data_IF_055818422384
#
_entry.id   IF_055818422384
#
_cell.length_a   1.000
_cell.length_b   1.000
_cell.length_c   1.000
_cell.angle_alpha   90.00
_cell.angle_beta   90.00
_cell.angle_gamma   90.00
#
_symmetry.space_group_name_H-M   'P 1'
#
loop_
_entity.id
_entity.type
_entity.pdbx_description
1 polymer ?
#
# COMPACT_ATOMS: atom_id res chain seq x y z
N UNK A 1 46.52 -2.30 65.60
CA UNK A 1 45.76 -3.44 65.65
C UNK A 1 44.40 -3.29 66.27
N UNK A 2 43.42 -2.80 65.74
CA UNK A 2 41.70 -3.03 65.42
C UNK A 2 41.31 -1.77 66.57
N UNK A 3 40.80 -0.60 66.37
CA UNK A 3 39.02 -0.93 65.34
C UNK A 3 38.35 -0.54 66.45
N UNK A 4 37.50 0.50 65.55
CA UNK A 4 35.54 0.19 65.87
C UNK A 4 35.47 2.04 66.31
N UNK A 5 34.42 2.46 65.59
CA UNK A 5 33.33 3.76 65.94
C UNK A 5 32.54 3.56 66.94
N UNK A 6 31.98 4.31 67.78
CA UNK A 6 30.90 5.39 67.27
C UNK A 6 30.91 6.16 68.33
N UNK A 7 31.05 7.41 68.05
CA UNK A 7 30.36 8.88 68.77
C UNK A 7 29.21 8.93 68.48
N UNK A 8 27.91 9.10 69.45
CA UNK A 8 27.03 9.41 69.63
C UNK A 8 26.72 10.67 70.40
N UNK A 9 26.04 11.65 69.72
CA UNK A 9 25.24 13.01 70.55
C UNK A 9 26.36 14.32 70.25
N UNK A 10 26.24 15.44 70.40
CA UNK A 10 24.44 16.38 70.18
C UNK A 10 24.59 17.62 69.76
N UNK A 11 23.21 18.07 68.87
CA UNK A 11 23.29 19.46 69.10
C UNK A 11 23.73 20.57 68.47
N UNK A 12 23.77 21.15 67.29
CA UNK A 12 23.75 22.39 66.81
C UNK A 12 22.92 23.33 66.32
N UNK A 13 22.23 24.11 66.50
CA UNK A 13 21.25 25.01 66.35
C UNK A 13 21.54 25.37 64.75
N UNK A 14 20.48 26.31 64.13
CA UNK A 14 20.61 26.92 63.34
C UNK A 14 20.43 26.92 61.64
N UNK A 15 19.06 26.96 61.29
CA UNK A 15 18.91 27.92 59.91
C UNK A 15 18.27 27.35 58.79
N UNK A 16 17.40 27.65 58.57
CA UNK A 16 16.99 28.66 57.19
C UNK A 16 15.80 27.69 56.33
N UNK A 17 15.09 28.03 55.78
CA UNK A 17 13.96 27.49 54.90
C UNK A 17 14.48 27.14 53.67
N UNK A 18 13.58 25.92 53.29
CA UNK A 18 13.59 26.33 51.71
C UNK A 18 11.83 26.06 51.23
N UNK A 19 11.71 27.04 50.16
CA UNK A 19 10.80 27.22 48.99
C UNK A 19 10.59 25.50 48.63
N UNK A 20 8.67 25.75 48.18
CA UNK A 20 8.17 25.61 47.44
C UNK A 20 7.24 23.93 47.50
N UNK A 21 6.30 24.06 47.16
CA UNK A 21 5.71 22.61 47.49
C UNK A 21 3.82 22.65 47.47
N UNK A 22 3.07 22.79 46.00
CA UNK A 22 1.93 22.06 46.40
C UNK A 22 0.82 22.46 46.96
N UNK A 23 -0.28 22.63 45.98
CA UNK A 23 -1.76 22.54 46.01
C UNK A 23 -2.64 22.83 47.50
N UNK A 24 -2.72 23.84 46.85
CA UNK A 24 -4.78 23.77 47.93
C UNK A 24 -5.37 24.96 46.91
N UNK A 25 -6.11 24.15 45.93
CA UNK A 25 -7.30 24.83 45.26
C UNK A 25 -8.91 24.86 46.05
N UNK A 26 -9.04 26.28 46.54
CA UNK A 26 -10.19 26.08 46.70
C UNK A 26 -10.87 27.56 46.21
N UNK A 27 -11.84 27.69 45.14
CA UNK A 27 -12.49 28.29 44.66
C UNK A 27 -13.40 29.56 45.61
N UNK A 28 -13.69 30.45 44.82
CA UNK A 28 -15.17 31.25 45.01
C UNK A 28 -14.71 32.08 44.07
N UNK A 29 -15.71 33.08 43.71
CA UNK A 29 -16.41 34.37 43.66
C UNK A 29 -16.96 34.86 41.93
N UNK A 30 -18.54 34.93 42.60
CA UNK A 30 -19.33 36.18 41.97
C UNK A 30 -19.72 36.02 40.56
N UNK A 31 -21.05 35.88 40.13
CA UNK A 31 -21.23 36.13 38.44
C UNK A 31 -21.25 37.75 38.58
N UNK A 32 -21.75 37.51 36.72
CA UNK A 32 -22.19 38.76 36.27
C UNK A 32 -22.72 38.49 35.27
N UNK A 33 -24.21 39.36 35.84
CA UNK A 33 -25.32 39.31 34.55
C UNK A 33 -24.33 40.16 33.09
N UNK A 34 -24.96 39.72 32.02
CA UNK A 34 -24.05 40.76 30.95
C UNK A 34 -25.18 40.81 29.82
N UNK A 35 -25.71 42.21 29.72
CA UNK A 35 -26.24 42.79 28.72
C UNK A 35 -25.92 42.33 27.44
N UNK A 36 -27.33 42.27 26.11
CA UNK A 36 -27.40 42.18 24.76
C UNK A 36 -27.20 43.19 24.33
N UNK A 37 -26.33 43.31 23.68
CA UNK A 37 -26.15 44.16 22.92
C UNK A 37 -26.58 43.97 21.52
N UNK A 38 -27.25 44.60 20.77
CA UNK A 38 -28.22 44.53 19.39
C UNK A 38 -27.09 44.70 18.11
N UNK A 39 -26.65 43.51 17.30
CA UNK A 39 -26.14 43.34 16.16
C UNK A 39 -26.65 43.92 15.46
N UNK A 40 -26.68 45.02 14.19
CA UNK A 40 -26.93 45.06 12.70
C UNK A 40 -26.32 44.36 11.78
N UNK A 41 -26.95 43.38 11.51
CA UNK A 41 -26.40 42.90 10.23
C UNK A 41 -26.37 43.07 9.08
N UNK A 42 -25.23 43.91 8.71
CA UNK A 42 -24.94 44.15 7.18
C UNK A 42 -25.08 42.61 6.13
N UNK A 43 -26.03 42.52 5.63
CA UNK A 43 -25.34 41.01 4.74
C UNK A 43 -24.66 41.57 3.38
N UNK A 44 -23.72 40.78 3.61
CA UNK A 44 -22.75 41.00 1.95
C UNK A 44 -23.44 40.39 0.97
N UNK A 45 -23.68 41.14 -0.03
CA UNK A 45 -23.97 40.36 -0.98
C UNK A 45 -23.13 39.52 -1.65
N UNK A 46 -23.25 38.22 -1.47
CA UNK A 46 -22.60 36.79 -2.12
C UNK A 46 -22.95 36.83 -3.75
N UNK A 47 -21.92 37.72 -4.33
CA UNK A 47 -21.27 37.39 -5.48
C UNK A 47 -21.68 35.82 -5.69
N UNK A 48 -21.92 35.34 -6.51
CA UNK A 48 -22.10 33.67 -7.32
C UNK A 48 -20.56 33.43 -7.50
N UNK A 49 -19.86 32.67 -6.58
CA UNK A 49 -18.66 31.82 -6.82
C UNK A 49 -19.01 30.75 -8.03
N UNK A 50 -18.10 31.10 -9.45
CA UNK A 50 -18.51 30.10 -10.61
C UNK A 50 -18.11 28.73 -9.75
N UNK A 51 -19.06 27.76 -10.15
CA UNK A 51 -18.81 26.75 -9.31
C UNK A 51 -17.47 26.17 -10.04
N UNK A 52 -16.41 26.15 -9.72
CA UNK A 52 -14.99 25.50 -10.05
C UNK A 52 -15.73 24.34 -11.41
N UNK A 53 -15.54 24.50 -12.21
CA UNK A 53 -16.21 23.01 -13.02
C UNK A 53 -14.74 22.40 -12.63
N UNK A 54 -15.31 21.14 -11.64
CA UNK A 54 -14.04 20.53 -11.10
C UNK A 54 -14.07 19.87 -12.48
N UNK A 55 -12.28 19.95 -12.47
CA UNK A 55 -11.41 19.24 -13.86
C UNK A 55 -12.07 18.11 -13.74
N UNK A 56 -12.99 16.89 -14.61
CA UNK A 56 -13.01 15.67 -14.70
C UNK A 56 -11.80 15.53 -15.21
N UNK A 57 -10.69 14.93 -14.51
CA UNK A 57 -9.68 14.34 -14.57
C UNK A 57 -10.06 13.24 -14.31
N UNK A 58 -10.30 12.74 -15.96
CA UNK A 58 -10.22 10.80 -16.35
C UNK A 58 -8.97 10.40 -15.86
N UNK A 59 -8.98 9.95 -14.42
CA UNK A 59 -7.80 9.61 -13.63
C UNK A 59 -7.62 8.12 -14.80
N UNK A 60 -6.72 8.68 -15.92
CA UNK A 60 -5.79 8.10 -16.47
C UNK A 60 -4.58 7.43 -15.98
N UNK A 61 -4.81 6.44 -15.83
CA UNK A 61 -3.49 4.72 -15.58
C UNK A 61 -2.45 5.13 -16.74
N UNK A 62 -1.24 4.64 -16.51
CA UNK A 62 -0.59 4.02 -17.27
C UNK A 62 -0.19 2.55 -17.72
N UNK A 63 -0.68 1.66 -18.54
CA UNK A 63 -0.58 -0.09 -18.66
C UNK A 63 0.47 -0.28 -19.14
N UNK A 64 1.73 -0.68 -18.63
CA UNK A 64 2.97 -1.32 -19.15
C UNK A 64 3.14 -2.46 -19.25
N UNK A 65 3.71 -3.21 -20.86
CA UNK A 65 4.17 -4.19 -20.88
C UNK A 65 5.55 -4.16 -20.64
N UNK A 66 5.41 -4.79 -19.07
CA UNK A 66 7.30 -4.97 -18.43
C UNK A 66 7.70 -6.10 -18.54
N UNK A 67 7.84 -6.47 -20.08
CA UNK A 67 8.82 -7.82 -20.32
C UNK A 67 10.16 -7.79 -20.01
N UNK A 68 10.27 -6.13 -19.79
CA UNK A 68 12.08 -6.41 -19.31
C UNK A 68 12.32 -7.15 -18.21
N UNK A 69 13.44 -7.95 -17.91
CA UNK A 69 13.67 -8.51 -16.75
C UNK A 69 13.75 -7.56 -15.53
N UNK A 70 13.21 -8.12 -14.26
CA UNK A 70 13.50 -7.27 -13.34
C UNK A 70 14.80 -7.34 -12.50
N UNK A 71 15.68 -8.07 -12.95
CA UNK A 71 17.34 -7.94 -12.60
C UNK A 71 17.98 -7.44 -13.09
N UNK A 72 19.63 -7.24 -12.99
CA UNK A 72 20.58 -6.66 -13.64
C UNK A 72 19.75 -5.19 -14.10
N UNK A 73 19.97 -5.18 -16.12
CA UNK A 73 19.98 -3.29 -16.19
C UNK A 73 18.44 -3.24 -16.41
N UNK A 74 17.57 -4.48 -16.54
CA UNK A 74 15.54 -3.99 -16.18
C UNK A 74 15.21 -3.67 -14.90
N UNK A 75 16.14 -4.06 -13.44
CA UNK A 75 15.75 -3.45 -12.77
C UNK A 75 15.70 -1.90 -12.12
N UNK A 76 16.45 -0.95 -12.74
CA UNK A 76 15.88 0.52 -12.66
C UNK A 76 14.66 0.56 -13.77
N UNK A 77 14.40 -0.27 -14.30
CA UNK A 77 12.80 0.17 -15.14
C UNK A 77 11.73 -0.35 -14.16
N UNK A 78 11.92 -1.31 -13.65
CA UNK A 78 11.20 -1.97 -12.68
C UNK A 78 10.94 -0.86 -11.64
N UNK A 79 11.52 -0.35 -11.21
CA UNK A 79 11.41 0.77 -9.97
C UNK A 79 10.71 1.92 -10.61
N UNK A 80 11.55 2.28 -12.02
CA UNK A 80 10.56 3.18 -12.39
C UNK A 80 8.89 2.87 -12.72
N UNK A 81 8.53 2.05 -12.79
CA UNK A 81 7.07 1.56 -12.64
C UNK A 81 6.02 1.99 -11.52
N UNK A 82 7.15 1.78 -10.05
CA UNK A 82 6.60 2.38 -8.70
C UNK A 82 6.28 3.98 -8.81
N UNK A 83 6.29 4.53 -9.75
CA UNK A 83 6.44 6.12 -9.96
C UNK A 83 4.82 6.75 -10.28
N UNK A 84 4.12 7.72 -9.76
CA UNK A 84 2.92 8.04 -9.72
C UNK A 84 2.60 8.29 -11.56
N UNK A 85 0.76 7.52 -11.80
CA UNK A 85 0.58 7.53 -12.56
C UNK A 85 0.85 5.82 -13.43
N UNK A 86 1.63 5.43 -12.87
CA UNK A 86 1.14 3.57 -13.00
C UNK A 86 0.41 3.29 -12.67
N UNK A 87 -0.46 2.41 -13.46
CA UNK A 87 -1.68 1.34 -13.09
C UNK A 87 -1.46 0.33 -12.93
N UNK A 88 -0.89 -0.01 -13.94
CA UNK A 88 -0.84 -1.88 -14.45
C UNK A 88 0.54 -2.10 -14.59
N UNK A 89 1.10 -2.77 -14.30
CA UNK A 89 2.78 -3.64 -15.00
C UNK A 89 2.05 -4.89 -15.77
N UNK A 90 2.35 -5.59 -16.76
CA UNK A 90 2.39 -6.72 -17.47
C UNK A 90 3.53 -7.25 -17.46
N UNK A 91 3.97 -8.59 -16.27
CA UNK A 91 5.20 -9.38 -16.18
C UNK A 91 5.02 -10.80 -17.31
N UNK A 92 5.87 -10.33 -17.63
CA UNK A 92 6.00 -11.83 -18.55
C UNK A 92 7.34 -12.88 -18.45
N UNK A 93 7.57 -13.40 -17.43
CA UNK A 93 8.80 -14.16 -16.65
C UNK A 93 9.39 -15.35 -18.05
N UNK A 94 8.38 -15.70 -19.09
CA UNK A 94 8.91 -16.76 -19.77
C UNK A 94 7.67 -17.13 -21.18
N UNK A 95 6.86 -15.89 -21.35
CA UNK A 95 5.90 -16.14 -22.80
C UNK A 95 4.81 -16.57 -21.94
N UNK A 96 4.74 -16.27 -20.52
CA UNK A 96 4.13 -17.00 -19.06
C UNK A 96 4.74 -17.06 -17.85
N UNK A 97 3.93 -18.01 -16.81
CA UNK A 97 4.52 -17.47 -15.30
C UNK A 97 5.98 -17.95 -15.52
N UNK A 98 6.25 -19.06 -16.28
CA UNK A 98 7.49 -19.80 -16.09
C UNK A 98 7.28 -21.16 -15.14
N UNK A 99 8.17 -21.95 -15.15
CA UNK A 99 8.58 -23.09 -13.85
C UNK A 99 7.92 -23.01 -12.54
N UNK A 100 9.52 -22.01 -12.23
CA UNK A 100 9.89 -21.56 -11.01
C UNK A 100 9.92 -20.22 -10.61
N UNK A 101 9.67 -20.01 -9.15
CA UNK A 101 9.51 -18.78 -8.73
C UNK A 101 11.16 -17.76 -9.12
N UNK A 102 11.22 -16.39 -9.99
CA UNK A 102 12.01 -16.15 -9.65
C UNK A 102 12.44 -14.92 -8.55
N UNK A 103 13.29 -14.97 -7.86
CA UNK A 103 13.25 -13.98 -6.71
C UNK A 103 13.00 -12.57 -7.29
N UNK A 104 13.80 -12.18 -8.01
CA UNK A 104 13.56 -11.11 -8.95
C UNK A 104 12.42 -10.58 -9.19
N UNK A 105 11.73 -11.14 -10.40
CA UNK A 105 10.18 -10.96 -10.08
C UNK A 105 9.87 -11.06 -8.94
N UNK A 106 9.75 -11.69 -8.14
CA UNK A 106 9.24 -11.85 -6.86
C UNK A 106 9.46 -10.07 -5.83
N UNK A 107 10.34 -9.70 -6.12
CA UNK A 107 10.91 -8.35 -5.14
C UNK A 107 10.21 -7.14 -5.98
N UNK A 108 10.25 -7.14 -7.32
CA UNK A 108 10.09 -6.17 -8.39
C UNK A 108 8.23 -6.26 -8.18
N UNK A 109 7.64 -7.14 -7.79
CA UNK A 109 5.94 -7.51 -8.06
C UNK A 109 5.48 -6.43 -6.91
N UNK A 110 6.24 -7.55 -5.43
CA UNK A 110 6.22 -7.05 -4.66
C UNK A 110 5.75 -5.49 -4.26
N UNK A 111 7.04 -4.76 -4.65
CA UNK A 111 7.68 -3.20 -4.83
C UNK A 111 7.16 -2.44 -5.71
N UNK A 112 6.47 -2.83 -6.94
CA UNK A 112 5.29 -2.25 -7.64
C UNK A 112 3.72 -2.00 -6.82
N UNK A 113 3.34 -3.89 -6.57
CA UNK A 113 1.99 -3.48 -5.58
C UNK A 113 2.41 -2.58 -4.35
N UNK A 114 3.11 -2.44 -3.71
CA UNK A 114 3.77 -1.87 -2.44
C UNK A 114 3.31 0.03 -3.02
N UNK A 115 3.66 0.58 -4.52
CA UNK A 115 3.70 1.68 -4.57
C UNK A 115 1.85 1.92 -5.64
N UNK A 116 1.11 0.92 -5.53
CA UNK A 116 -0.56 0.72 -5.99
C UNK A 116 -0.42 0.38 -7.61
N UNK A 117 0.55 -0.18 -7.97
CA UNK A 117 0.38 -0.67 -9.02
C UNK A 117 -0.54 -2.49 -9.20
N UNK A 118 -0.74 -2.30 -10.24
CA UNK A 118 -1.45 -3.49 -10.12
C UNK A 118 -0.44 -4.44 -11.51
N UNK A 119 0.18 -5.53 -10.66
CA UNK A 119 0.73 -6.65 -11.52
C UNK A 119 0.06 -7.42 -12.11
N UNK A 120 0.10 -7.83 -13.35
CA UNK A 120 -0.67 -9.06 -13.96
C UNK A 120 0.49 -10.10 -14.76
N UNK A 121 -0.14 -11.31 -14.76
CA UNK A 121 0.77 -11.96 -15.56
C UNK A 121 0.54 -12.74 -16.96
N UNK A 122 1.36 -12.13 -17.61
CA UNK A 122 0.85 -12.75 -19.24
C UNK A 122 0.55 -13.66 -19.35
N UNK A 123 -0.57 -14.22 -19.82
CA UNK A 123 -0.64 -15.88 -20.37
C UNK A 123 -0.74 -16.01 -21.86
N UNK A 124 -0.21 -16.76 -22.78
CA UNK A 124 -0.86 -16.55 -24.11
C UNK A 124 -1.73 -17.67 -24.40
N UNK A 125 -2.66 -17.34 -25.22
CA UNK A 125 -4.12 -18.08 -25.92
C UNK A 125 -3.78 -19.02 -27.12
N UNK A 126 -2.76 -18.24 -27.82
CA UNK A 126 -2.25 -18.93 -29.15
C UNK A 126 -3.50 -19.11 -30.44
N UNK A 127 -4.30 -18.01 -29.56
CA UNK A 127 -5.97 -17.94 -30.86
C UNK A 127 -6.43 -19.34 -30.64
N UNK A 128 -6.02 -20.11 -29.57
CA UNK A 128 -6.89 -21.51 -29.64
C UNK A 128 -6.51 -22.46 -30.94
N UNK A 129 -5.46 -22.48 -31.47
CA UNK A 129 -5.12 -23.02 -32.41
C UNK A 129 -5.09 -22.65 -33.96
N UNK A 130 -6.08 -21.51 -34.23
CA UNK A 130 -6.38 -21.33 -35.61
C UNK A 130 -5.31 -20.80 -36.73
N UNK A 131 -4.04 -20.52 -35.96
CA UNK A 131 -3.49 -19.84 -36.24
C UNK A 131 -1.81 -21.15 -36.86
N UNK A 132 -2.32 -22.12 -36.63
CA UNK A 132 -1.10 -23.48 -36.60
C UNK A 132 -0.06 -23.09 -35.20
N UNK A 133 -0.43 -22.61 -34.36
CA UNK A 133 0.82 -22.45 -33.26
C UNK A 133 0.40 -23.75 -32.42
N UNK A 134 1.16 -24.32 -31.99
CA UNK A 134 1.40 -25.11 -31.01
C UNK A 134 1.33 -24.59 -29.61
N UNK A 135 0.51 -25.75 -28.53
CA UNK A 135 0.91 -25.34 -27.26
C UNK A 135 2.62 -26.07 -26.61
N UNK A 136 2.89 -26.17 -25.28
CA UNK A 136 3.92 -26.16 -24.96
C UNK A 136 4.01 -28.36 -25.12
N UNK A 137 2.89 -28.61 -25.26
CA UNK A 137 3.02 -29.96 -25.59
C UNK A 137 2.82 -30.06 -27.22
N UNK A 138 2.86 -29.49 -27.95
CA UNK A 138 3.15 -29.53 -29.50
C UNK A 138 1.29 -30.19 -29.79
N UNK A 139 0.44 -29.49 -29.06
CA UNK A 139 -0.97 -30.25 -29.64
C UNK A 139 -1.39 -28.72 -30.29
N UNK A 140 -2.12 -28.91 -31.13
CA UNK A 140 -2.97 -27.23 -31.51
C UNK A 140 -4.75 -27.44 -31.24
N UNK A 141 -5.15 -28.43 -30.54
CA UNK A 141 -6.86 -28.34 -30.29
C UNK A 141 -6.69 -27.05 -29.29
N UNK A 142 -8.02 -26.06 -29.99
CA UNK A 142 -8.72 -25.52 -28.64
C UNK A 142 -8.65 -25.89 -27.18
N UNK A 143 -9.14 -26.99 -27.38
CA UNK A 143 -9.07 -27.73 -25.87
C UNK A 143 -8.18 -27.42 -25.51
N UNK A 144 -6.70 -28.43 -26.00
CA UNK A 144 -5.26 -28.23 -25.51
C UNK A 144 -4.85 -26.89 -25.12
N UNK A 145 -5.46 -25.40 -25.82
CA UNK A 145 -5.28 -24.44 -25.89
C UNK A 145 -5.65 -23.71 -24.15
N UNK A 146 -7.34 -24.25 -24.07
CA UNK A 146 -7.66 -23.53 -22.88
C UNK A 146 -7.01 -24.57 -21.81
N UNK A 147 -6.71 -25.69 -22.28
CA UNK A 147 -6.01 -26.43 -20.75
C UNK A 147 -4.68 -26.09 -20.13
N UNK A 148 -4.18 -25.69 -21.64
CA UNK A 148 -2.55 -24.72 -21.25
C UNK A 148 -2.79 -23.40 -20.32
N UNK A 149 -4.11 -22.17 -21.14
CA UNK A 149 -4.19 -21.63 -20.77
C UNK A 149 -4.23 -21.02 -19.10
N UNK A 150 -5.26 -22.26 -18.39
CA UNK A 150 -5.66 -22.67 -16.99
C UNK A 150 -4.56 -22.92 -16.13
N UNK A 151 -3.97 -23.89 -16.83
CA UNK A 151 -3.04 -24.44 -16.18
C UNK A 151 -1.64 -22.90 -16.12
N UNK A 152 -1.45 -22.41 -17.47
CA UNK A 152 -0.46 -20.86 -17.10
C UNK A 152 -1.13 -20.33 -15.91
N UNK A 153 -2.61 -19.54 -15.83
CA UNK A 153 -2.71 -18.62 -14.56
C UNK A 153 -2.87 -19.64 -13.21
N UNK A 154 -3.00 -20.68 -13.33
CA UNK A 154 -3.01 -21.70 -11.75
C UNK A 154 -1.55 -21.47 -11.72
N UNK A 155 -0.55 -21.64 -12.60
CA UNK A 155 0.74 -21.71 -12.22
C UNK A 155 1.34 -19.89 -11.82
N UNK A 156 0.49 -19.04 -12.64
CA UNK A 156 1.30 -17.52 -12.24
C UNK A 156 0.88 -17.48 -10.34
N UNK A 157 -0.69 -17.97 -10.05
CA UNK A 157 -0.93 -17.78 -9.07
C UNK A 157 -0.27 -18.22 -7.78
N UNK A 158 0.02 -19.92 -7.87
CA UNK A 158 1.03 -20.21 -7.52
C UNK A 158 2.24 -19.95 -6.84
N UNK A 159 3.32 -19.23 -8.09
CA UNK A 159 4.30 -18.31 -8.55
C UNK A 159 4.09 -17.38 -7.51
N UNK A 160 3.39 -17.01 -7.57
CA UNK A 160 3.09 -15.08 -7.18
C UNK A 160 1.76 -14.74 -6.69
N UNK A 161 0.89 -15.27 -5.93
CA UNK A 161 -0.49 -15.09 -5.78
C UNK A 161 -0.32 -14.72 -4.17
N UNK A 162 1.08 -15.32 -3.40
CA UNK A 162 1.71 -14.53 -2.30
C UNK A 162 2.06 -13.41 -1.95
N UNK A 163 2.62 -12.73 -3.32
CA UNK A 163 2.90 -11.30 -3.70
C UNK A 163 1.84 -10.49 -3.76
N UNK A 164 0.28 -10.85 -3.57
CA UNK A 164 -1.02 -10.23 -3.38
C UNK A 164 -1.50 -9.82 -4.71
N UNK A 165 -0.47 -10.36 -6.22
CA UNK A 165 -0.98 -10.35 -7.31
C UNK A 165 -3.14 -10.26 -7.51
N UNK A 166 -3.20 -9.40 -8.19
CA UNK A 166 -4.80 -9.31 -8.69
C UNK A 166 -5.48 -10.74 -7.79
N UNK A 167 -6.62 -10.78 -7.07
CA UNK A 167 -7.10 -12.06 -6.48
C UNK A 167 -7.61 -13.14 -7.43
N UNK A 168 -6.97 -14.12 -7.08
CA UNK A 168 -7.60 -15.14 -8.23
C UNK A 168 -8.85 -14.87 -7.98
N UNK A 169 -9.32 -15.95 -9.81
CA UNK A 169 -10.96 -15.60 -9.88
C UNK A 169 -11.25 -16.80 -9.23
N UNK A 170 -12.51 -17.06 -8.60
CA UNK A 170 -12.78 -18.25 -8.08
C UNK A 170 -12.43 -19.59 -8.79
N UNK A 171 -12.09 -20.31 -7.76
CA UNK A 171 -12.34 -21.83 -8.37
C UNK A 171 -13.69 -22.28 -9.49
N UNK A 172 -13.47 -22.40 -10.43
CA UNK A 172 -14.43 -23.29 -11.38
C UNK A 172 -14.93 -24.40 -10.45
N UNK A 173 -16.67 -24.62 -10.13
CA UNK A 173 -16.95 -25.21 -9.76
C UNK A 173 -16.97 -26.66 -10.40
N UNK A 174 -16.21 -27.46 -10.70
CA UNK A 174 -15.95 -28.80 -11.09
C UNK A 174 -17.37 -29.48 -11.21
N UNK A 175 -18.46 -29.27 -11.38
CA UNK A 175 -19.92 -29.05 -11.13
C UNK A 175 -20.74 -29.30 -12.21
N UNK A 176 -20.37 -28.76 -13.77
CA UNK A 176 -20.43 -28.79 -15.30
C UNK A 176 -20.20 -29.30 -16.12
N UNK A 177 -19.59 -30.69 -16.32
CA UNK A 177 -19.69 -31.57 -17.52
C UNK A 177 -18.26 -31.78 -18.15
#
# INVERSE_FOLDING_TARGET
MSGSREATGLAHDGGRAPSDGAWQAVSRWHGRVVAAALVLAVAPLATPRPAAAGEHHIGQRLAVPAYFYPGGDGAALWRRLTGPGTGIAVANPFSGPGKTRDPNYGAAIAAAKAAGVTVLGYVPTGYLGTTGRATRLGDTAPAAWSAQVQQDIETWYRLHGGDGCATPPPALSTSER
#
